data_IF_789034442461
#
_entry.id   IF_789034442461
#
_cell.length_a   1.000
_cell.length_b   1.000
_cell.length_c   1.000
_cell.angle_alpha   90.00
_cell.angle_beta   90.00
_cell.angle_gamma   90.00
#
_symmetry.space_group_name_H-M   'P 1'
#
loop_
_entity.id
_entity.type
_entity.pdbx_description
1 polymer ?
#
# COMPACT_ATOMS: atom_id res chain seq x y z
N UNK A 1 -5.71 -13.08 3.27
CA UNK A 1 -7.09 -12.31 3.02
C UNK A 1 -7.00 -13.61 1.17
N UNK A 2 -5.97 -13.07 -0.13
CA UNK A 2 -6.68 -13.48 -1.08
C UNK A 2 -7.49 -15.20 -1.06
N UNK A 3 -6.32 -15.75 -0.60
CA UNK A 3 -7.11 -17.50 -0.41
C UNK A 3 -8.20 -17.44 0.60
N UNK A 4 -8.41 -16.39 1.14
CA UNK A 4 -9.87 -16.53 2.27
C UNK A 4 -10.84 -15.77 1.10
N UNK A 5 -10.71 -14.71 0.00
CA UNK A 5 -11.86 -14.12 -0.43
C UNK A 5 -11.93 -15.05 -1.56
N UNK A 6 -11.29 -16.18 -1.90
CA UNK A 6 -11.64 -16.89 -2.93
C UNK A 6 -12.15 -18.58 -2.59
N UNK A 7 -11.68 -18.15 -1.40
CA UNK A 7 -12.50 -19.58 -0.06
C UNK A 7 -13.78 -20.56 -1.11
N UNK A 8 -14.85 -19.65 -1.03
CA UNK A 8 -15.58 -20.08 -1.94
C UNK A 8 -15.38 -21.31 -3.22
N UNK A 9 -16.61 -22.03 -2.95
CA UNK A 9 -16.32 -23.30 -4.42
C UNK A 9 -17.00 -22.07 -5.84
N UNK A 10 -17.73 -21.48 -5.50
CA UNK A 10 -18.45 -21.27 -6.82
C UNK A 10 -17.55 -19.62 -7.09
N UNK A 11 -16.46 -19.38 -6.76
CA UNK A 11 -15.41 -18.66 -6.80
C UNK A 11 -14.74 -18.57 -8.18
N UNK A 12 -14.92 -17.51 -9.12
CA UNK A 12 -14.56 -17.42 -10.42
C UNK A 12 -12.99 -17.73 -10.54
N UNK A 13 -12.67 -18.66 -11.00
CA UNK A 13 -11.28 -19.16 -11.63
C UNK A 13 -10.67 -17.56 -12.48
N UNK A 14 -11.02 -17.44 -13.21
CA UNK A 14 -10.78 -16.33 -14.31
C UNK A 14 -10.35 -15.16 -13.36
N UNK A 15 -11.14 -14.41 -12.50
CA UNK A 15 -11.29 -13.36 -11.43
C UNK A 15 -10.08 -13.46 -10.56
N UNK A 16 -9.41 -14.37 -10.00
CA UNK A 16 -8.63 -14.35 -9.16
C UNK A 16 -7.16 -13.39 -10.06
N UNK A 17 -6.79 -13.09 -11.13
CA UNK A 17 -6.10 -12.13 -11.38
C UNK A 17 -6.29 -10.79 -10.67
N UNK A 18 -7.26 -9.96 -10.74
CA UNK A 18 -7.66 -9.15 -10.66
C UNK A 18 -7.83 -8.44 -9.21
N UNK A 19 -7.70 -9.27 -8.19
CA UNK A 19 -7.54 -8.93 -7.08
C UNK A 19 -5.63 -8.80 -6.47
N UNK A 20 -5.04 -8.26 -6.34
CA UNK A 20 -4.00 -8.24 -6.17
C UNK A 20 -3.53 -9.27 -4.88
N UNK A 21 -2.24 -9.43 -4.87
CA UNK A 21 -2.08 -10.25 -3.78
C UNK A 21 -0.62 -9.98 -3.41
N UNK A 22 -0.13 -10.12 -2.30
CA UNK A 22 2.02 -9.72 -1.93
C UNK A 22 1.85 -11.13 -2.03
N UNK A 23 1.51 -12.74 -1.82
CA UNK A 23 1.85 -13.49 -2.65
C UNK A 23 2.88 -13.60 -3.96
N UNK A 24 1.92 -12.81 -4.95
CA UNK A 24 2.63 -12.90 -6.36
C UNK A 24 3.69 -11.72 -6.50
N UNK A 25 4.29 -11.05 -5.18
CA UNK A 25 5.42 -10.27 -5.34
C UNK A 25 4.40 -8.62 -5.85
N UNK A 26 3.16 -8.45 -6.04
CA UNK A 26 2.91 -7.59 -6.47
C UNK A 26 3.02 -6.56 -5.22
N UNK A 27 2.98 -5.07 -5.59
CA UNK A 27 3.02 -3.94 -4.59
C UNK A 27 1.64 -3.48 -3.98
N UNK A 28 0.93 -4.40 -4.69
CA UNK A 28 -0.70 -4.16 -4.17
C UNK A 28 -1.26 -2.45 -4.10
N UNK A 29 -0.42 -1.83 -5.24
CA UNK A 29 -1.02 -0.30 -4.65
C UNK A 29 -2.31 -0.18 -4.26
N UNK A 30 -3.16 -0.62 -5.39
CA UNK A 30 -4.60 0.06 -5.36
C UNK A 30 -5.22 -0.42 -4.22
N UNK A 31 -4.96 -1.63 -2.98
CA UNK A 31 -5.45 -1.96 -1.96
C UNK A 31 -4.73 -0.58 -1.27
N UNK A 32 -3.32 -0.65 -0.98
CA UNK A 32 -2.68 0.36 -0.43
C UNK A 32 -3.49 1.58 -0.24
N UNK A 33 -3.66 1.98 -1.92
CA UNK A 33 -4.81 3.13 -1.50
C UNK A 33 -5.70 3.27 -0.71
N UNK A 34 -6.52 2.54 -1.12
CA UNK A 34 -8.16 1.82 -0.22
C UNK A 34 -7.85 2.01 0.61
N UNK A 35 -6.62 1.53 1.48
CA UNK A 35 -6.75 1.34 2.76
C UNK A 35 -6.52 2.67 3.48
N UNK A 36 -5.61 3.45 2.57
CA UNK A 36 -5.15 4.92 3.25
C UNK A 36 -6.11 5.77 2.81
N UNK A 37 -7.22 5.47 1.84
CA UNK A 37 -8.30 6.46 2.27
C UNK A 37 -9.36 6.40 3.06
N UNK A 38 -9.68 5.11 3.44
CA UNK A 38 -10.23 4.52 4.52
C UNK A 38 -9.84 4.75 6.28
N UNK A 39 -8.82 4.61 6.06
CA UNK A 39 -8.23 4.84 7.53
C UNK A 39 -7.60 6.55 7.93
N UNK A 40 -6.84 6.82 7.07
CA UNK A 40 -6.65 8.21 7.42
C UNK A 40 -7.54 9.46 6.65
N UNK A 41 -7.50 10.29 7.68
CA UNK A 41 -7.86 11.63 7.30
C UNK A 41 -7.78 12.85 7.16
N UNK A 42 -7.56 13.78 5.76
CA UNK A 42 -7.16 14.47 5.57
C UNK A 42 -7.92 15.95 5.76
N UNK A 43 -7.34 16.85 5.80
CA UNK A 43 -8.59 18.32 5.64
C UNK A 43 -8.58 18.30 3.95
N UNK A 44 -8.27 18.18 2.69
CA UNK A 44 -8.35 18.13 1.01
C UNK A 44 -9.80 17.06 0.91
N UNK A 45 -10.27 16.56 1.61
CA UNK A 45 -11.37 15.29 1.47
C UNK A 45 -10.86 14.10 0.63
N UNK A 46 -9.86 13.78 0.14
CA UNK A 46 -9.42 12.86 -0.25
C UNK A 46 -9.09 11.35 0.76
N UNK A 47 -8.41 11.48 1.92
CA UNK A 47 -8.37 10.78 2.59
C UNK A 47 -9.69 10.96 3.81
N UNK A 48 -10.74 9.63 3.68
CA UNK A 48 -12.26 9.80 4.26
C UNK A 48 -12.12 9.86 5.25
N UNK A 49 -10.87 8.91 6.33
CA UNK A 49 -10.90 8.22 7.59
C UNK A 49 -12.38 8.07 8.36
N UNK A 50 -12.80 7.01 7.96
CA UNK A 50 -14.23 6.46 8.11
C UNK A 50 -13.88 5.29 9.08
N UNK A 51 -12.44 4.60 8.87
CA UNK A 51 -12.00 3.25 9.79
C UNK A 51 -10.88 4.28 11.02
N UNK A 52 -11.88 3.88 11.85
CA UNK A 52 -11.15 3.95 13.25
C UNK A 52 -9.80 2.73 14.25
N UNK A 53 -10.38 1.58 13.76
CA UNK A 53 -9.53 0.78 14.15
C UNK A 53 -8.48 0.38 13.97
N UNK A 54 -8.25 0.82 12.36
CA UNK A 54 -6.73 0.57 12.17
C UNK A 54 -5.93 1.89 11.86
N UNK A 55 -4.91 1.98 12.37
CA UNK A 55 -4.35 3.09 12.21
C UNK A 55 -3.39 3.54 11.21
N UNK A 56 -2.73 4.73 10.88
CA UNK A 56 -1.92 5.40 9.91
C UNK A 56 -0.67 4.25 10.21
N UNK A 57 -0.13 4.29 10.83
CA UNK A 57 1.27 3.38 11.49
C UNK A 57 1.16 2.28 10.84
N UNK A 58 -0.29 1.63 10.46
CA UNK A 58 -0.04 -0.05 10.34
C UNK A 58 -0.11 -0.03 8.49
N UNK A 59 -0.54 1.00 7.93
CA UNK A 59 -0.49 0.93 6.49
C UNK A 59 0.73 0.81 6.01
N UNK A 60 0.52 0.64 4.50
CA UNK A 60 1.81 0.55 3.76
C UNK A 60 1.79 1.53 2.77
N UNK A 61 3.10 2.35 2.40
CA UNK A 61 2.58 3.16 1.31
C UNK A 61 2.15 2.78 -0.40
N UNK A 62 1.76 3.42 -0.60
CA UNK A 62 1.21 3.25 -1.70
C UNK A 62 2.40 3.38 -3.15
N UNK A 63 2.95 2.19 -3.25
CA UNK A 63 4.40 2.60 -4.19
C UNK A 63 3.98 2.55 -5.98
N UNK A 64 4.04 3.31 -6.55
CA UNK A 64 3.69 3.52 -8.20
C UNK A 64 5.20 3.79 -8.91
N UNK A 65 5.04 3.95 -10.46
CA UNK A 65 6.34 4.08 -10.98
C UNK A 65 6.53 5.67 -10.42
N UNK A 66 5.88 6.51 -10.08
CA UNK A 66 6.68 7.91 -10.15
C UNK A 66 7.17 7.88 -8.23
N UNK A 67 6.25 7.45 -7.64
CA UNK A 67 6.82 7.01 -6.13
C UNK A 67 8.01 6.58 -6.28
N UNK A 68 8.32 5.34 -6.88
CA UNK A 68 9.42 4.21 -6.53
C UNK A 68 10.58 4.95 -7.77
N UNK A 69 9.88 6.33 -8.61
CA UNK A 69 11.57 6.99 -9.31
C UNK A 69 11.92 7.84 -8.12
N UNK A 70 10.98 8.71 -7.63
CA UNK A 70 11.39 9.35 -6.78
C UNK A 70 11.99 8.62 -5.78
N UNK A 71 11.58 7.86 -4.71
CA UNK A 71 12.12 7.28 -3.43
C UNK A 71 13.34 6.48 -3.72
N UNK A 72 13.84 6.19 -5.29
CA UNK A 72 15.20 5.81 -5.46
C UNK A 72 16.00 6.86 -5.32
N UNK A 73 15.85 8.02 -6.09
CA UNK A 73 16.50 9.29 -6.23
C UNK A 73 16.95 9.37 -4.60
N UNK A 74 16.23 9.33 -4.03
CA UNK A 74 16.43 10.03 -2.26
C UNK A 74 17.13 9.11 -1.88
N UNK A 75 17.22 7.85 -2.28
CA UNK A 75 18.01 6.40 -1.62
C UNK A 75 17.09 5.99 -0.75
N UNK A 76 15.79 6.25 -0.60
CA UNK A 76 14.86 5.32 0.05
C UNK A 76 14.34 4.17 0.21
N UNK A 77 14.90 3.44 -1.35
CA UNK A 77 15.13 2.47 -1.85
C UNK A 77 15.88 1.58 -2.38
N UNK A 78 16.32 0.77 -2.24
CA UNK A 78 17.59 -0.12 -2.48
C UNK A 78 17.34 -1.19 -3.84
N UNK A 79 16.06 -1.86 -3.39
CA UNK A 79 15.86 -3.45 -4.44
C UNK A 79 15.63 -2.72 -5.60
N UNK A 80 16.13 -3.33 -6.53
CA UNK A 80 16.01 -3.51 -8.14
C UNK A 80 14.55 -3.23 -8.64
N UNK A 81 13.57 -3.95 -7.93
CA UNK A 81 12.75 -4.51 -8.52
C UNK A 81 11.37 -3.90 -7.71
N UNK A 82 10.70 -3.21 -8.51
CA UNK A 82 9.23 -3.11 -7.89
C UNK A 82 8.40 -3.89 -7.43
N UNK A 83 8.34 -4.22 -6.72
CA UNK A 83 7.49 -5.44 -6.02
C UNK A 83 7.04 -4.77 -4.40
N UNK A 84 6.58 -6.48 -3.48
CA UNK A 84 6.11 -5.83 -2.02
C UNK A 84 7.20 -5.94 -1.24
N UNK A 85 8.43 -5.97 -1.56
CA UNK A 85 9.29 -5.85 -0.82
C UNK A 85 10.34 -4.57 -0.36
N UNK A 86 9.94 -3.67 -2.01
CA UNK A 86 9.97 -2.65 -2.06
C UNK A 86 9.07 -1.81 -1.50
N UNK A 87 7.62 -1.64 -1.61
CA UNK A 87 6.94 -1.15 -0.60
C UNK A 87 7.11 -1.26 0.59
N UNK A 88 7.17 -2.48 1.54
CA UNK A 88 7.67 -2.85 2.74
C UNK A 88 8.76 -1.80 3.32
N UNK A 89 10.09 -1.69 2.48
CA UNK A 89 11.44 -1.18 2.42
C UNK A 89 10.97 0.65 2.77
N UNK A 90 10.16 1.02 1.31
CA UNK A 90 9.88 2.29 1.47
C UNK A 90 9.00 2.74 2.60
N UNK A 91 7.99 2.05 2.83
CA UNK A 91 7.03 2.17 4.37
C UNK A 91 8.08 2.25 5.44
N UNK A 92 9.00 1.24 5.78
CA UNK A 92 9.87 1.61 6.56
C UNK A 92 11.11 2.50 6.64
N UNK A 93 11.64 3.24 5.10
CA UNK A 93 12.44 4.63 5.54
C UNK A 93 11.34 5.26 5.84
N UNK A 94 9.94 5.83 5.58
CA UNK A 94 8.98 6.91 6.22
C UNK A 94 8.59 6.44 7.27
N UNK A 95 8.71 4.94 7.66
CA UNK A 95 8.20 5.26 9.55
C UNK A 95 9.40 5.88 10.07
N UNK A 96 10.84 6.53 9.54
CA UNK A 96 11.79 6.64 10.36
C UNK A 96 11.74 8.20 10.55
N UNK A 97 10.94 8.48 9.52
CA UNK A 97 10.60 10.25 9.50
C UNK A 97 9.18 10.42 9.80
N UNK A 98 8.49 9.83 9.80
CA UNK A 98 7.02 9.71 10.88
C UNK A 98 6.36 8.15 11.02
N UNK A 99 6.55 8.21 12.34
CA UNK A 99 5.82 6.91 12.30
C UNK A 99 4.79 6.69 13.01
N UNK A 100 3.88 7.93 13.43
CA UNK A 100 2.38 8.17 13.59
C UNK A 100 1.62 8.08 12.38
N UNK A 101 2.33 9.05 11.21
CA UNK A 101 1.68 8.47 10.10
C UNK A 101 2.17 8.29 8.53
N UNK A 102 3.41 7.56 8.34
CA UNK A 102 4.51 6.86 7.33
C UNK A 102 3.87 7.38 5.80
N UNK A 103 2.49 7.00 5.73
CA UNK A 103 2.21 6.65 4.23
C UNK A 103 1.46 8.06 3.91
N UNK A 104 1.17 9.75 4.92
CA UNK A 104 1.12 10.53 4.04
C UNK A 104 2.10 10.97 3.23
N UNK A 105 3.30 10.52 3.15
CA UNK A 105 4.03 11.12 1.87
C UNK A 105 3.86 10.19 0.37
N UNK A 106 3.00 9.48 0.39
CA UNK A 106 2.28 8.99 -0.87
C UNK A 106 1.00 9.55 -1.37
N UNK A 107 1.11 11.09 -0.91
CA UNK A 107 -0.12 11.82 -1.81
C UNK A 107 0.50 12.87 -2.81
N UNK A 108 0.08 12.78 -3.84
CA UNK A 108 0.16 13.67 -5.28
C UNK A 108 -1.21 14.56 -4.95
#
# INVERSE_FOLDING_TARGET
FHNLFFSLEDAPKRTKKHVATPERNSTCKRLNMFLRWMVRKDDCGVDFGIWKKIKPSQLICPCDVHVDRVARKLGLITNKQTNWKTALELTSKLKQLDPVDPVKYGFA
#
